data_IF_662115162263
#
_entry.id   IF_662115162263
#
_cell.length_a   1.000
_cell.length_b   1.000
_cell.length_c   1.000
_cell.angle_alpha   90.00
_cell.angle_beta   90.00
_cell.angle_gamma   90.00
#
_symmetry.space_group_name_H-M   'P 1'
#
loop_
_entity.id
_entity.type
_entity.pdbx_description
1 polymer ?
#
# COMPACT_ATOMS: atom_id res chain seq x y z
N UNK A 1 -19.36 -0.84 -65.30
CA UNK A 1 -19.08 0.03 -64.29
C UNK A 1 -18.54 -0.80 -62.94
N UNK A 2 -17.25 -0.84 -63.27
CA UNK A 2 -16.86 -2.20 -62.21
C UNK A 2 -16.19 -1.28 -60.51
N UNK A 3 -17.14 -1.09 -59.27
CA UNK A 3 -16.74 -0.66 -58.11
C UNK A 3 -15.97 -1.54 -58.13
N UNK A 4 -14.61 -1.26 -57.59
CA UNK A 4 -13.59 -1.61 -56.68
C UNK A 4 -13.90 -0.65 -55.38
N UNK A 5 -13.94 -1.84 -54.64
CA UNK A 5 -14.33 -1.83 -52.91
C UNK A 5 -12.49 -2.20 -52.67
N UNK A 6 -12.21 -0.67 -52.33
CA UNK A 6 -11.14 -0.83 -51.35
C UNK A 6 -11.01 -1.66 -49.88
N UNK A 7 -10.61 -2.87 -49.63
CA UNK A 7 -10.15 -3.33 -48.45
C UNK A 7 -9.79 -2.61 -46.99
N UNK A 8 -10.37 -1.75 -46.82
CA UNK A 8 -9.55 -1.21 -45.64
C UNK A 8 -9.52 -1.92 -44.75
N UNK A 9 -8.95 -2.88 -44.54
CA UNK A 9 -8.12 -3.50 -43.12
C UNK A 9 -7.46 -3.02 -42.63
N UNK A 10 -8.50 -2.18 -41.66
CA UNK A 10 -7.77 -1.50 -40.38
C UNK A 10 -7.34 -2.61 -39.40
N UNK A 11 -6.07 -2.81 -39.51
CA UNK A 11 -5.22 -3.44 -38.27
C UNK A 11 -5.56 -2.43 -36.92
N UNK A 12 -6.67 -3.27 -36.38
CA UNK A 12 -6.95 -3.22 -35.27
C UNK A 12 -5.61 -3.52 -33.99
N UNK A 13 -4.62 -2.58 -34.41
CA UNK A 13 -3.78 -2.61 -33.02
C UNK A 13 -4.24 -2.93 -31.51
N UNK A 14 -4.99 -3.41 -31.48
CA UNK A 14 -5.16 -3.63 -29.87
C UNK A 14 -4.19 -3.13 -29.05
N UNK A 15 -3.70 -2.42 -29.00
CA UNK A 15 -2.47 -2.27 -27.45
C UNK A 15 -3.03 -3.14 -26.83
N UNK A 16 -2.34 -4.55 -26.54
CA UNK A 16 -2.66 -5.36 -25.62
C UNK A 16 -1.77 -4.51 -24.75
N UNK A 17 -1.89 -3.57 -23.45
CA UNK A 17 -1.74 -3.27 -22.61
C UNK A 17 -1.14 -4.64 -21.80
N UNK A 18 0.40 -5.08 -21.81
CA UNK A 18 0.84 -6.21 -21.12
C UNK A 18 0.81 -5.86 -19.49
N UNK A 19 0.05 -6.52 -18.53
CA UNK A 19 0.29 -6.19 -17.32
C UNK A 19 1.47 -5.74 -17.25
N UNK A 20 2.26 -4.87 -16.27
CA UNK A 20 3.27 -4.26 -16.29
C UNK A 20 3.84 -5.80 -15.40
N UNK A 21 4.69 -6.02 -15.80
CA UNK A 21 6.01 -7.10 -15.19
C UNK A 21 6.67 -6.77 -14.65
N UNK A 22 7.14 -6.91 -12.86
CA UNK A 22 8.29 -6.46 -12.74
C UNK A 22 9.56 -7.45 -13.23
N UNK A 23 10.21 -6.22 -14.13
CA UNK A 23 11.19 -7.21 -15.07
C UNK A 23 12.75 -8.01 -14.35
N UNK A 24 12.61 -7.84 -12.90
CA UNK A 24 13.75 -8.59 -12.25
C UNK A 24 13.46 -10.30 -11.94
N UNK A 25 14.48 -10.73 -11.87
CA UNK A 25 14.89 -12.84 -11.84
C UNK A 25 13.55 -12.53 -10.39
N UNK A 26 12.81 -13.77 -10.69
CA UNK A 26 11.42 -14.30 -9.95
C UNK A 26 12.59 -15.01 -8.48
N UNK A 27 13.16 -15.58 -8.20
CA UNK A 27 14.32 -15.44 -7.08
C UNK A 27 14.40 -14.18 -6.56
N UNK A 28 14.88 -13.33 -7.06
CA UNK A 28 14.70 -11.61 -6.35
C UNK A 28 13.74 -11.62 -5.90
N UNK A 29 12.67 -11.88 -6.46
CA UNK A 29 11.17 -10.98 -6.02
C UNK A 29 10.79 -11.51 -4.96
N UNK A 30 11.03 -12.75 -4.93
CA UNK A 30 10.90 -13.51 -4.06
C UNK A 30 11.57 -13.42 -2.38
N UNK A 31 12.71 -12.96 -2.75
CA UNK A 31 13.58 -13.39 -1.29
C UNK A 31 13.53 -11.76 -1.22
N UNK A 32 13.02 -10.59 -1.78
CA UNK A 32 12.51 -9.25 -1.52
C UNK A 32 11.41 -9.29 -0.37
N UNK A 33 10.26 -10.15 -1.35
CA UNK A 33 9.20 -10.28 -0.64
C UNK A 33 9.13 -10.88 1.02
N UNK A 34 10.23 -11.97 1.06
CA UNK A 34 10.31 -12.79 1.97
C UNK A 34 11.12 -12.02 3.26
N UNK A 35 12.09 -11.11 2.70
CA UNK A 35 12.77 -10.18 3.36
C UNK A 35 11.64 -9.10 3.97
N UNK A 36 10.88 -8.45 3.46
CA UNK A 36 10.03 -7.21 3.15
C UNK A 36 9.04 -7.98 4.40
N UNK A 37 7.99 -9.01 4.64
CA UNK A 37 7.78 -9.79 5.46
C UNK A 37 8.28 -9.79 6.59
N UNK A 38 9.54 -9.85 6.51
CA UNK A 38 9.80 -10.11 7.82
C UNK A 38 10.12 -9.07 8.39
N UNK A 39 10.70 -8.16 7.99
CA UNK A 39 11.22 -6.36 8.40
C UNK A 39 10.08 -5.75 8.61
N UNK A 40 8.84 -5.89 7.89
CA UNK A 40 7.37 -5.09 8.34
C UNK A 40 6.31 -5.95 8.68
N UNK A 41 6.81 -7.03 9.26
CA UNK A 41 5.61 -7.81 10.08
C UNK A 41 6.29 -7.59 11.77
N UNK A 42 4.94 -7.27 12.72
CA UNK A 42 5.09 -6.21 13.70
C UNK A 42 3.75 -5.79 13.96
N UNK A 43 4.21 -5.17 15.02
CA UNK A 43 2.79 -4.14 15.85
C UNK A 43 3.55 -2.96 16.11
N UNK A 44 2.63 -2.07 15.66
CA UNK A 44 3.08 -0.48 15.06
C UNK A 44 2.67 0.69 16.14
N UNK A 45 2.51 1.60 16.80
CA UNK A 45 1.93 2.65 17.35
C UNK A 45 1.64 3.60 16.75
N UNK A 46 0.41 4.05 16.33
CA UNK A 46 0.09 4.79 15.17
C UNK A 46 0.35 6.24 15.64
N UNK A 47 1.42 7.13 15.43
CA UNK A 47 1.93 8.81 15.66
C UNK A 47 1.25 9.63 14.96
N UNK A 48 0.85 9.71 13.97
CA UNK A 48 -0.04 10.98 12.99
C UNK A 48 -1.07 9.81 12.02
N UNK A 49 -1.72 10.28 11.56
CA UNK A 49 -3.30 9.56 10.52
C UNK A 49 -3.86 10.69 10.11
N UNK A 50 -3.54 10.62 8.52
CA UNK A 50 -4.00 11.49 7.69
C UNK A 50 -5.55 10.84 6.37
N UNK A 51 -6.31 11.78 6.55
CA UNK A 51 -7.73 11.30 6.37
C UNK A 51 -8.18 10.14 6.64
N UNK A 52 -7.96 10.37 8.17
CA UNK A 52 -8.60 9.23 9.00
C UNK A 52 -10.46 8.82 9.00
N UNK A 53 -10.49 7.65 8.78
CA UNK A 53 -12.37 7.70 8.41
C UNK A 53 -13.26 8.52 8.46
N UNK A 54 -12.89 9.86 7.90
CA UNK A 54 -14.15 11.02 7.84
C UNK A 54 -15.70 10.48 7.09
N UNK A 55 -16.48 10.33 8.24
CA UNK A 55 -17.62 11.54 7.81
C UNK A 55 -18.97 11.60 9.40
N UNK A 56 -18.57 10.31 10.10
CA UNK A 56 -19.63 10.44 10.98
C UNK A 56 -18.85 9.99 12.39
N UNK A 57 -18.34 8.83 12.03
CA UNK A 57 -17.42 7.81 13.55
C UNK A 57 -15.83 8.20 13.75
N UNK A 58 -15.61 8.87 13.25
CA UNK A 58 -13.63 8.72 12.83
C UNK A 58 -12.99 7.44 13.27
N UNK A 59 -12.90 6.71 12.65
CA UNK A 59 -11.77 5.59 13.06
C UNK A 59 -10.58 6.19 13.69
N UNK A 60 -10.18 6.35 15.20
CA UNK A 60 -9.51 6.85 15.58
C UNK A 60 -8.48 5.69 15.69
N UNK A 61 -7.44 5.47 14.89
CA UNK A 61 -6.18 4.43 15.30
C UNK A 61 -5.34 4.80 15.86
N UNK A 62 -4.86 3.97 16.73
CA UNK A 62 -3.75 4.09 17.65
C UNK A 62 -3.03 2.91 17.29
N UNK A 63 -2.96 1.50 16.76
CA UNK A 63 -2.17 0.88 16.33
C UNK A 63 -2.43 -0.12 15.54
N UNK A 64 -1.26 -0.43 14.47
CA UNK A 64 -1.22 -0.95 13.49
C UNK A 64 -0.18 -2.64 13.64
N UNK A 65 -1.25 -3.60 13.22
CA UNK A 65 -0.68 -5.31 13.55
C UNK A 65 -0.13 -5.71 12.01
N UNK A 66 1.13 -5.53 11.64
CA UNK A 66 1.28 -6.71 10.22
C UNK A 66 1.51 -8.08 10.35
N UNK A 67 1.14 -8.91 9.82
CA UNK A 67 0.82 -10.46 10.19
C UNK A 67 1.15 -11.17 8.72
N UNK A 68 2.45 -11.80 8.80
CA UNK A 68 2.41 -12.66 7.28
C UNK A 68 1.11 -14.16 7.50
N UNK A 69 0.99 -13.95 6.14
CA UNK A 69 -0.03 -15.18 5.77
C UNK A 69 0.56 -15.81 4.33
N UNK A 70 1.83 -16.57 4.68
CA UNK A 70 1.92 -17.04 3.55
C UNK A 70 3.30 -16.52 2.32
N UNK A 71 2.58 -16.22 1.54
CA UNK A 71 3.05 -15.21 0.38
C UNK A 71 2.22 -13.87 0.45
N UNK A 72 1.15 -13.77 1.30
CA UNK A 72 0.28 -12.58 1.73
C UNK A 72 0.34 -11.73 3.47
N UNK A 73 -0.19 -11.30 3.68
CA UNK A 73 -0.07 -9.37 4.94
C UNK A 73 -1.50 -9.28 5.16
N UNK A 74 -1.59 -9.98 6.68
CA UNK A 74 -2.68 -9.57 7.43
C UNK A 74 -2.59 -8.26 7.55
N UNK A 75 -3.50 -6.97 7.33
CA UNK A 75 -3.04 -5.74 8.16
C UNK A 75 -4.80 -5.64 9.34
N UNK A 76 -3.80 -5.35 10.35
CA UNK A 76 -5.17 -5.06 11.60
C UNK A 76 -5.11 -3.75 12.15
N UNK A 77 -5.49 -2.58 11.61
CA UNK A 77 -5.75 -1.44 12.25
C UNK A 77 -6.42 -1.18 13.52
N UNK A 78 -6.24 -1.57 14.51
CA UNK A 78 -7.33 -1.21 15.61
C UNK A 78 -7.45 0.91 16.01
N UNK A 79 -8.50 1.05 16.10
CA UNK A 79 -8.98 2.13 16.73
C UNK A 79 -9.52 2.09 18.11
N UNK A 80 -10.01 3.00 18.81
CA UNK A 80 -10.93 2.86 20.61
C UNK A 80 -11.55 2.13 20.46
N UNK A 81 -12.47 2.07 19.29
CA UNK A 81 -14.01 1.35 19.72
C UNK A 81 -14.34 -0.04 18.44
N UNK A 82 -13.19 -0.03 17.80
CA UNK A 82 -13.09 -0.84 16.27
C UNK A 82 -11.98 -1.16 15.79
N UNK A 83 -11.63 -2.43 15.02
CA UNK A 83 -10.65 -2.98 14.45
C UNK A 83 -11.12 -2.90 12.94
N UNK A 84 -10.21 -2.38 11.96
CA UNK A 84 -10.19 -2.58 10.45
C UNK A 84 -9.47 -3.66 10.56
N UNK A 85 -10.27 -4.59 9.43
CA UNK A 85 -8.89 -5.72 8.97
C UNK A 85 -8.95 -5.29 7.16
N UNK A 86 -7.55 -5.79 6.92
CA UNK A 86 -7.49 -5.39 5.59
C UNK A 86 -6.47 -7.06 5.13
N UNK A 87 -6.92 -7.90 4.51
CA UNK A 87 -6.05 -8.97 4.26
C UNK A 87 -5.48 -9.10 2.74
N UNK A 88 -4.33 -8.81 2.91
CA UNK A 88 -3.52 -8.83 1.39
C UNK A 88 -2.80 -10.34 1.51
N UNK A 89 -2.99 -10.16 -0.63
CA UNK A 89 -2.78 -11.08 -1.07
C UNK A 89 -1.69 -10.89 -2.10
N UNK A 90 -0.97 -11.98 -3.25
CA UNK A 90 -0.44 -11.32 -4.05
C UNK A 90 0.74 -10.24 -3.67
N UNK A 91 1.02 -10.20 -2.40
CA UNK A 91 2.06 -9.07 -1.84
C UNK A 91 3.40 -9.21 -3.09
N UNK A 92 3.83 -8.04 -2.81
CA UNK A 92 5.27 -7.48 -3.42
C UNK A 92 6.36 -7.15 -2.48
N UNK A 93 7.15 -7.53 -2.50
CA UNK A 93 8.06 -6.78 -1.32
C UNK A 93 9.46 -6.36 -2.13
N UNK A 94 9.79 -5.14 -1.63
CA UNK A 94 11.29 -3.99 -2.88
C UNK A 94 12.07 -3.86 -1.38
N UNK A 95 13.48 -4.05 -1.67
CA UNK A 95 14.05 -3.19 -1.18
C UNK A 95 14.50 -1.96 -1.94
N UNK A 96 14.56 -0.79 -0.95
CA UNK A 96 15.11 0.42 -1.83
C UNK A 96 16.43 0.28 -2.02
N UNK A 97 17.35 1.06 -2.96
CA UNK A 97 18.18 1.12 -3.46
C UNK A 97 19.50 1.20 -2.04
N UNK A 98 19.12 1.58 -0.96
CA UNK A 98 19.78 1.78 0.07
C UNK A 98 19.97 0.15 0.97
N UNK A 99 18.75 -0.90 -0.08
CA UNK A 99 18.91 -1.73 0.70
C UNK A 99 18.48 -2.48 2.42
N UNK A 100 17.86 -1.02 2.72
CA UNK A 100 17.53 -1.04 4.45
C UNK A 100 16.26 -0.20 4.58
N UNK A 101 15.69 -0.14 3.31
CA UNK A 101 14.09 0.57 3.40
C UNK A 101 12.91 -0.26 2.62
N UNK A 102 12.94 -1.75 3.26
CA UNK A 102 11.79 -2.07 2.75
C UNK A 102 10.51 -1.61 2.44
N UNK A 103 9.63 -2.22 1.51
CA UNK A 103 8.44 -2.03 1.13
C UNK A 103 7.62 -3.27 0.84
N UNK A 104 6.57 -3.13 1.30
CA UNK A 104 5.81 -4.03 1.04
C UNK A 104 4.52 -3.83 0.69
N UNK A 105 4.13 -4.27 -0.71
CA UNK A 105 2.53 -3.65 -1.11
C UNK A 105 1.94 -5.07 -1.40
N UNK A 106 0.35 -4.96 -1.22
CA UNK A 106 -0.41 -6.51 -1.33
C UNK A 106 -1.34 -5.75 -2.39
N UNK A 107 -2.10 -6.97 -3.35
CA UNK A 107 -3.37 -6.91 -3.59
C UNK A 107 -4.55 -7.11 -2.15
N UNK A 108 -5.60 -6.42 -2.77
CA UNK A 108 -6.79 -7.31 -1.21
C UNK A 108 -7.90 -7.63 -2.13
N UNK A 109 -8.45 -8.63 -1.85
CA UNK A 109 -10.06 -9.31 -2.57
C UNK A 109 -11.02 -8.77 -1.62
N UNK A 110 -11.59 -8.25 -2.97
CA UNK A 110 -13.19 -6.80 -2.16
C UNK A 110 -13.52 -7.00 -0.73
N UNK A 111 -13.04 -5.80 -0.40
CA UNK A 111 -13.56 -5.18 0.92
C UNK A 111 -13.30 -3.82 1.42
N UNK A 112 -14.05 -2.68 0.89
CA UNK A 112 -13.91 -1.71 1.36
C UNK A 112 -12.78 -0.73 1.05
N UNK A 113 -11.60 -1.27 0.53
CA UNK A 113 -10.32 -0.82 0.49
C UNK A 113 -9.38 -1.79 0.03
N UNK A 114 -8.28 -1.06 -0.61
CA UNK A 114 -7.11 -1.66 -1.73
C UNK A 114 -5.64 -0.78 -1.42
N UNK A 115 -4.33 -1.34 -2.18
CA UNK A 115 -3.48 -1.58 -2.21
C UNK A 115 -3.11 -0.99 -0.84
N UNK A 116 -2.82 -1.67 0.20
CA UNK A 116 -2.30 -1.78 1.38
C UNK A 116 -0.67 -1.67 1.06
N UNK A 117 0.04 -0.71 1.81
CA UNK A 117 1.32 -0.39 1.44
C UNK A 117 2.02 -0.04 2.90
N UNK A 118 2.73 -1.17 3.46
CA UNK A 118 3.77 -0.81 4.61
C UNK A 118 4.91 -0.52 4.26
N UNK A 119 5.84 0.36 4.73
CA UNK A 119 6.95 0.60 4.17
C UNK A 119 8.18 1.50 5.55
N UNK A 120 9.26 1.15 5.34
CA UNK A 120 10.61 2.41 5.50
C UNK A 120 10.88 2.93 5.12
N UNK A 121 10.88 4.09 5.13
CA UNK A 121 11.02 5.74 4.14
C UNK A 121 12.06 5.76 3.61
N UNK A 122 12.44 5.80 2.66
CA UNK A 122 14.11 6.51 2.09
C UNK A 122 13.98 7.76 2.73
N UNK A 123 13.59 8.39 2.10
CA UNK A 123 13.57 9.96 2.21
C UNK A 123 12.94 10.24 2.48
N UNK A 124 12.81 11.63 3.68
CA UNK A 124 12.00 12.98 4.21
C UNK A 124 11.25 12.79 3.09
N UNK A 125 9.87 13.06 2.55
CA UNK A 125 8.63 13.16 2.23
C UNK A 125 8.18 13.89 3.37
N UNK A 126 6.91 14.79 2.20
CA UNK A 126 5.67 15.36 2.91
C UNK A 126 4.18 14.24 2.24
N UNK A 127 3.41 14.10 3.28
CA UNK A 127 2.10 13.42 2.75
C UNK A 127 0.87 14.22 3.30
N UNK A 128 0.01 14.78 1.79
CA UNK A 128 -0.71 15.75 2.35
C UNK A 128 -2.26 14.86 2.31
N UNK A 129 -2.96 15.70 3.19
CA UNK A 129 -4.52 15.36 2.53
C UNK A 129 -4.81 16.07 1.32
N UNK A 130 -5.18 14.99 0.88
CA UNK A 130 -5.57 15.31 -0.48
C UNK A 130 -7.20 15.04 -0.98
N UNK A 131 -8.15 16.27 -1.03
CA UNK A 131 -9.29 17.06 -1.17
C UNK A 131 -8.91 18.59 -1.15
N UNK A 132 -10.18 18.77 -1.84
CA UNK A 132 -10.74 20.27 -2.09
C UNK A 132 -11.20 21.20 -0.64
N UNK A 133 -11.00 20.75 0.48
CA UNK A 133 -10.71 21.29 1.85
C UNK A 133 -10.20 20.94 2.72
N UNK A 134 -8.87 20.49 2.45
CA UNK A 134 -7.58 20.06 2.79
C UNK A 134 -6.83 21.70 3.67
N UNK A 135 -7.81 21.88 5.19
CA UNK A 135 -7.13 22.52 6.33
C UNK A 135 -6.14 21.92 6.93
N UNK A 136 -5.89 20.41 6.98
CA UNK A 136 -4.86 19.73 7.68
C UNK A 136 -3.31 20.35 7.12
N UNK A 137 -2.61 20.03 7.70
CA UNK A 137 -1.24 20.26 7.50
C UNK A 137 -0.28 19.16 7.15
N UNK A 138 0.23 19.32 6.07
CA UNK A 138 0.85 17.73 5.63
C UNK A 138 1.53 17.09 7.00
N UNK A 139 1.35 15.41 6.69
CA UNK A 139 2.15 15.10 7.86
C UNK A 139 3.71 15.37 7.03
N UNK A 140 4.62 15.06 7.75
CA UNK A 140 6.08 15.43 7.80
C UNK A 140 6.63 13.95 8.12
N UNK A 141 7.03 13.21 7.13
CA UNK A 141 7.73 12.05 7.59
C UNK A 141 9.51 11.75 7.16
N UNK A 142 9.88 10.92 8.21
CA UNK A 142 11.24 11.38 7.87
C UNK A 142 11.95 10.14 7.39
N UNK A 143 13.11 10.16 6.73
CA UNK A 143 13.90 8.88 6.42
C UNK A 143 13.85 8.05 7.68
N UNK A 144 13.95 6.88 7.81
CA UNK A 144 13.83 5.57 8.62
C UNK A 144 12.09 5.59 9.12
N UNK A 145 11.64 6.48 9.26
CA UNK A 145 10.28 6.00 9.57
C UNK A 145 9.39 5.17 9.51
N UNK A 146 8.34 4.61 9.67
CA UNK A 146 7.18 3.56 8.91
C UNK A 146 6.31 4.09 8.44
N UNK A 147 5.57 4.28 7.19
CA UNK A 147 4.68 4.73 6.98
C UNK A 147 3.44 3.80 6.14
N UNK A 148 2.57 3.48 6.44
CA UNK A 148 1.23 2.46 6.18
C UNK A 148 0.07 3.41 5.57
N UNK A 149 -0.23 3.15 4.11
CA UNK A 149 -1.05 3.39 3.54
C UNK A 149 -2.16 2.62 2.53
N UNK A 150 -3.11 2.96 2.66
CA UNK A 150 -4.04 1.83 1.53
C UNK A 150 -5.00 3.19 0.89
N UNK A 151 -5.79 2.53 0.15
CA UNK A 151 -6.67 3.70 -0.34
C UNK A 151 -8.09 2.96 -0.51
N UNK A 152 -9.71 3.57 0.56
CA UNK A 152 -11.01 3.26 0.53
C UNK A 152 -11.38 3.31 -1.14
N UNK A 153 -11.98 1.93 -1.07
CA UNK A 153 -12.60 1.12 -2.55
C UNK A 153 -14.15 1.96 -3.03
N UNK A 154 -14.28 2.23 -3.73
CA UNK A 154 -15.44 3.65 -4.29
C UNK A 154 -14.86 4.80 -4.57
N UNK A 155 -14.85 5.70 -2.81
CA UNK A 155 -13.92 6.75 -3.06
C UNK A 155 -12.60 6.76 -4.13
N UNK A 156 -11.66 6.22 -4.17
CA UNK A 156 -10.23 5.82 -4.48
C UNK A 156 -9.26 6.72 -3.22
N UNK A 157 -10.07 7.21 -2.07
CA UNK A 157 -9.22 8.07 -1.23
C UNK A 157 -7.91 7.61 -0.60
N UNK A 158 -7.05 8.17 -0.93
CA UNK A 158 -5.84 7.55 -0.02
C UNK A 158 -5.77 7.95 2.04
N UNK A 159 -5.76 6.84 2.87
CA UNK A 159 -5.48 6.76 4.26
C UNK A 159 -4.07 6.46 4.44
N UNK A 160 -3.42 7.42 4.89
CA UNK A 160 -2.20 7.13 5.41
C UNK A 160 -1.73 7.54 7.15
N UNK A 161 -1.01 7.15 7.89
CA UNK A 161 -0.42 6.22 8.98
C UNK A 161 1.18 6.17 9.35
N UNK A 162 1.61 7.30 10.25
CA UNK A 162 2.56 7.67 10.67
C UNK A 162 3.05 6.47 11.57
N UNK A 163 4.13 5.72 11.61
CA UNK A 163 3.98 4.28 12.44
C UNK A 163 5.47 4.47 13.14
N UNK A 164 4.97 4.00 14.45
CA UNK A 164 6.53 3.46 15.36
C UNK A 164 6.43 2.42 15.12
N UNK A 165 7.68 1.60 15.18
CA UNK A 165 7.71 -0.32 15.67
C UNK A 165 7.69 -0.11 16.81
N UNK A 166 7.05 -0.92 17.41
CA UNK A 166 7.01 -1.39 18.79
C UNK A 166 8.37 -2.62 18.78
N UNK A 167 9.06 -3.04 19.59
CA UNK A 167 10.09 -3.24 20.22
C UNK A 167 9.34 -4.97 20.15
N UNK A 168 10.01 -5.99 19.47
CA UNK A 168 9.70 -7.06 19.66
C UNK A 168 9.19 -7.42 21.19
N UNK A 169 8.38 -7.92 22.14
CA UNK A 169 8.80 -8.79 22.95
C UNK A 169 9.40 -9.98 23.33
N UNK A 170 10.55 -9.86 23.70
CA UNK A 170 10.73 -11.42 23.49
C UNK A 170 10.04 -11.90 24.77
N UNK A 171 9.79 -13.03 24.44
CA UNK A 171 9.12 -14.06 24.99
C UNK A 171 10.42 -14.92 26.07
#
# INVERSE_FOLDING_TARGET
>A
MKIYAPILLAALVSGCATAYQDPRPLDVQQAELENSLKELSGQYEVIDARNDFYSFTKFEAHTLVVSRQGNGAKFLLVGKKDALLINGHDCKGRNEPDGKSPWLYCATEKGGFFAPVVERVRIDQEVGAKGLLSVEKPMQVKAGDYLFNFHESGSGRPHYYLLKKRPAVAE
#
